data_IF_613458308923
#
_entry.id   IF_613458308923
#
_cell.length_a   1.000
_cell.length_b   1.000
_cell.length_c   1.000
_cell.angle_alpha   90.00
_cell.angle_beta   90.00
_cell.angle_gamma   90.00
#
_symmetry.space_group_name_H-M   'P 1'
#
loop_
_entity.id
_entity.type
_entity.pdbx_description
1 polymer ?
#
# COMPACT_ATOMS: atom_id res chain seq x y z
N UNK A 1 -8.01 -0.67 30.49
CA UNK A 1 -9.10 -1.14 30.11
C UNK A 1 -8.56 -1.25 28.35
N UNK A 2 -7.98 -2.77 28.41
CA UNK A 2 -7.75 -3.35 26.54
C UNK A 2 -8.83 -3.40 26.10
N UNK A 3 -8.86 -2.10 24.60
CA UNK A 3 -9.87 -2.03 23.83
C UNK A 3 -9.67 -3.16 22.64
N UNK A 4 -10.09 -3.87 22.75
CA UNK A 4 -10.35 -4.92 21.06
C UNK A 4 -10.48 -4.43 20.47
N UNK A 5 -9.96 -4.73 18.84
CA UNK A 5 -10.44 -4.25 17.94
C UNK A 5 -9.18 -2.65 17.26
N UNK A 6 -8.03 -1.96 18.42
CA UNK A 6 -7.37 -1.78 17.90
C UNK A 6 -6.12 -2.11 17.72
N UNK A 7 -5.30 -1.40 16.67
CA UNK A 7 -4.18 -2.23 16.17
C UNK A 7 -2.95 -0.46 16.03
N UNK A 8 -2.15 -0.59 16.84
CA UNK A 8 -0.91 0.63 17.30
C UNK A 8 -0.17 0.48 16.02
N UNK A 9 0.27 0.80 15.51
CA UNK A 9 1.99 1.39 14.44
C UNK A 9 2.82 1.83 14.76
N UNK A 10 3.44 1.95 16.11
CA UNK A 10 4.20 2.89 16.59
C UNK A 10 5.27 2.60 15.87
N UNK A 11 6.60 3.38 15.73
CA UNK A 11 7.62 3.34 14.78
C UNK A 11 8.60 2.63 15.84
N UNK A 12 8.85 0.86 15.12
CA UNK A 12 10.04 0.39 15.92
C UNK A 12 10.89 0.13 15.20
N UNK A 13 12.29 0.11 16.01
CA UNK A 13 13.90 -0.37 14.83
C UNK A 13 14.05 -2.05 15.30
N UNK A 14 14.69 -2.72 14.41
CA UNK A 14 15.00 -3.37 14.70
C UNK A 14 14.75 -4.23 13.61
N UNK A 15 15.44 -5.64 12.94
CA UNK A 15 15.06 -6.38 12.08
C UNK A 15 14.62 -7.75 12.54
N UNK A 16 13.78 -8.60 11.59
CA UNK A 16 13.80 -9.76 12.05
C UNK A 16 14.11 -10.86 11.84
N UNK A 17 14.70 -11.48 12.87
CA UNK A 17 15.42 -12.65 12.82
C UNK A 17 15.33 -13.49 11.48
N UNK A 18 16.74 -13.84 10.55
CA UNK A 18 16.73 -14.36 9.54
C UNK A 18 15.98 -15.91 9.84
N UNK A 19 16.38 -16.52 10.82
CA UNK A 19 15.51 -18.31 11.31
C UNK A 19 13.94 -17.72 11.57
N UNK A 20 13.48 -16.93 11.99
CA UNK A 20 12.14 -16.28 12.18
C UNK A 20 11.63 -16.24 10.68
N UNK A 21 12.36 -15.13 9.62
CA UNK A 21 11.91 -14.76 8.43
C UNK A 21 11.63 -16.20 7.80
N UNK A 22 13.04 -16.59 7.77
CA UNK A 22 12.49 -18.31 6.64
C UNK A 22 11.54 -19.22 7.08
N UNK A 23 10.96 -19.19 8.58
CA UNK A 23 9.91 -19.82 8.81
C UNK A 23 8.52 -18.90 8.61
N UNK A 24 8.17 -17.47 8.35
CA UNK A 24 7.27 -16.62 7.80
C UNK A 24 7.33 -16.69 6.46
N UNK A 25 8.41 -16.41 5.42
CA UNK A 25 8.12 -17.31 3.99
C UNK A 25 7.54 -18.43 3.84
N UNK A 26 7.78 -19.44 4.69
CA UNK A 26 7.06 -20.82 3.98
C UNK A 26 5.82 -21.06 4.53
N UNK A 27 5.56 -20.44 6.08
CA UNK A 27 3.97 -20.67 6.60
C UNK A 27 3.35 -19.10 5.72
N UNK A 28 3.93 -18.71 5.61
CA UNK A 28 3.01 -17.08 4.76
C UNK A 28 2.92 -17.59 3.25
N UNK A 29 3.45 -18.58 2.25
CA UNK A 29 3.55 -18.62 1.18
C UNK A 29 2.11 -20.13 0.98
N UNK A 30 2.30 -21.11 1.95
CA UNK A 30 1.47 -22.05 2.22
C UNK A 30 0.30 -21.75 3.03
N UNK A 31 -0.46 -20.66 3.78
CA UNK A 31 -1.98 -20.18 3.89
C UNK A 31 -1.99 -19.51 2.76
N UNK A 32 -1.41 -18.74 2.29
CA UNK A 32 -1.45 -18.14 1.03
C UNK A 32 -2.09 -18.66 -0.60
N UNK A 33 -1.17 -20.15 -0.48
CA UNK A 33 -1.15 -21.35 -1.35
C UNK A 33 -2.46 -22.11 -1.07
N UNK A 34 -3.25 -22.07 0.09
CA UNK A 34 -4.73 -22.91 0.99
C UNK A 34 -5.65 -21.81 0.65
N UNK A 35 -5.75 -20.55 0.35
CA UNK A 35 -6.54 -19.96 0.20
C UNK A 35 -6.85 -19.52 -1.25
N UNK A 36 -5.65 -19.78 -1.92
CA UNK A 36 -5.69 -19.60 -2.95
C UNK A 36 -6.47 -21.14 -3.57
N UNK A 37 -6.14 -21.88 -3.43
CA UNK A 37 -6.76 -23.44 -3.99
C UNK A 37 -8.17 -23.47 -3.54
N UNK A 38 -8.34 -23.15 -2.37
CA UNK A 38 -9.38 -23.03 -1.86
C UNK A 38 -10.68 -22.17 -2.75
N UNK A 39 -10.50 -20.82 -2.73
CA UNK A 39 -11.49 -19.66 -3.07
C UNK A 39 -10.54 -18.50 -3.98
N UNK A 40 -9.28 -19.05 -4.75
CA UNK A 40 -8.31 -18.66 -6.03
C UNK A 40 -8.21 -17.33 -5.77
N UNK A 41 -7.08 -16.75 -6.71
CA UNK A 41 -5.98 -15.75 -5.97
C UNK A 41 -7.02 -14.72 -5.67
N UNK A 42 -8.43 -13.92 -6.78
CA UNK A 42 -9.08 -12.96 -6.19
C UNK A 42 -9.52 -12.91 -4.70
N UNK A 43 -9.95 -13.78 -3.98
CA UNK A 43 -9.95 -13.78 -2.74
C UNK A 43 -8.95 -13.53 -1.68
N UNK A 44 -7.28 -14.21 -2.24
CA UNK A 44 -6.56 -13.90 -1.19
C UNK A 44 -6.35 -12.51 -1.82
N UNK A 45 -6.32 -11.54 -3.07
CA UNK A 45 -5.89 -10.11 -3.18
C UNK A 45 -7.29 -9.43 -1.76
N UNK A 46 -8.46 -9.63 -1.60
CA UNK A 46 -9.42 -9.45 -1.13
C UNK A 46 -9.11 -8.92 0.45
N UNK A 47 -8.58 -10.09 1.02
CA UNK A 47 -8.39 -10.78 2.35
C UNK A 47 -6.91 -9.81 2.28
N UNK A 48 -5.68 -9.96 1.48
CA UNK A 48 -4.37 -9.12 1.57
C UNK A 48 -4.94 -7.12 1.82
N UNK A 49 -5.96 -7.12 1.17
CA UNK A 49 -6.60 -5.18 0.96
C UNK A 49 -7.51 -5.13 2.32
N UNK A 50 -7.39 -6.09 2.79
CA UNK A 50 -8.64 -6.44 4.50
C UNK A 50 -6.98 -5.87 5.58
N UNK A 51 -7.14 -4.82 6.48
CA UNK A 51 -6.27 -4.36 7.36
C UNK A 51 -6.04 -5.33 8.49
N UNK A 52 -7.31 -5.49 8.91
CA UNK A 52 -7.07 -6.92 10.03
C UNK A 52 -7.00 -8.40 9.81
N UNK A 53 -7.13 -8.63 8.85
CA UNK A 53 -6.60 -10.22 7.37
C UNK A 53 -4.98 -9.72 7.85
N UNK A 54 -4.70 -8.62 6.99
CA UNK A 54 -3.22 -8.87 6.54
C UNK A 54 -2.81 -8.10 8.36
N UNK A 55 -3.11 -7.72 9.23
CA UNK A 55 -2.57 -7.69 10.60
C UNK A 55 -2.36 -8.87 11.41
N UNK A 56 -3.41 -9.98 11.05
CA UNK A 56 -3.57 -10.95 11.99
C UNK A 56 -2.90 -12.14 11.17
N UNK A 57 -2.70 -12.03 9.89
CA UNK A 57 -1.59 -13.07 8.96
C UNK A 57 0.34 -12.37 9.35
N UNK A 58 0.10 -11.68 9.74
CA UNK A 58 1.40 -11.29 10.62
C UNK A 58 1.63 -11.92 11.89
N UNK A 59 0.52 -12.01 12.73
CA UNK A 59 0.49 -12.59 14.08
C UNK A 59 0.71 -14.30 13.93
N UNK A 60 0.01 -14.56 12.78
CA UNK A 60 -0.18 -15.92 12.54
C UNK A 60 1.70 -16.26 12.19
N UNK A 61 2.00 -15.36 11.60
CA UNK A 61 3.26 -15.64 10.88
C UNK A 61 4.82 -15.40 12.15
N UNK A 62 4.23 -15.26 13.40
CA UNK A 62 5.09 -15.03 14.72
C UNK A 62 5.04 -13.77 14.73
N UNK A 63 4.95 -12.56 13.91
CA UNK A 63 5.21 -11.31 14.36
C UNK A 63 4.11 -10.57 14.57
N UNK A 64 4.36 -11.10 16.00
CA UNK A 64 2.65 -9.87 16.39
C UNK A 64 3.64 -8.83 17.38
N UNK A 65 4.46 -8.52 17.05
CA UNK A 65 4.50 -7.09 17.60
C UNK A 65 3.66 -5.72 17.17
N UNK A 66 3.05 -5.24 17.54
CA UNK A 66 2.12 -4.21 16.79
C UNK A 66 2.97 -2.96 16.12
N UNK A 67 3.47 -3.08 15.05
CA UNK A 67 4.68 -2.08 14.97
C UNK A 67 4.70 -2.12 13.30
N UNK A 68 5.77 -0.48 13.01
CA UNK A 68 5.42 -0.77 11.60
C UNK A 68 6.36 -1.49 11.14
N UNK A 69 7.16 -2.22 11.76
CA UNK A 69 7.69 -3.51 10.96
C UNK A 69 7.05 -4.35 10.58
N UNK A 70 6.14 -4.84 10.76
CA UNK A 70 5.05 -5.58 10.57
C UNK A 70 4.82 -5.68 9.16
N UNK A 71 4.12 -4.81 8.32
CA UNK A 71 3.85 -4.75 7.01
C UNK A 71 4.80 -4.82 6.26
N UNK A 72 6.57 -4.37 7.05
CA UNK A 72 7.61 -4.51 5.96
C UNK A 72 8.45 -6.22 6.11
N UNK A 73 7.41 -6.76 6.73
CA UNK A 73 8.40 -7.80 6.45
C UNK A 73 7.51 -9.09 6.47
N UNK A 74 6.01 -8.95 6.63
CA UNK A 74 5.23 -9.72 6.10
C UNK A 74 5.09 -9.73 4.68
N UNK A 75 5.28 -8.37 3.92
CA UNK A 75 5.06 -8.47 2.58
C UNK A 75 6.08 -8.69 1.83
N UNK A 76 7.67 -8.55 2.65
CA UNK A 76 9.13 -9.40 2.35
C UNK A 76 8.72 -10.91 2.31
N UNK A 77 8.13 -11.25 3.25
CA UNK A 77 8.27 -12.90 3.43
C UNK A 77 7.51 -13.33 2.27
N UNK A 78 6.07 -12.53 2.03
CA UNK A 78 4.81 -12.69 1.23
C UNK A 78 5.76 -12.45 -0.47
N UNK A 79 6.68 -12.26 -0.54
CA UNK A 79 6.93 -11.35 -1.50
C UNK A 79 8.47 -12.80 -2.39
N UNK A 80 8.71 -13.21 -1.64
CA UNK A 80 10.04 -13.96 -1.48
C UNK A 80 9.37 -15.69 -1.54
N UNK A 81 8.32 -16.31 -0.95
CA UNK A 81 7.46 -17.43 -1.03
C UNK A 81 6.34 -17.65 -2.20
N UNK A 82 5.40 -16.29 -2.94
CA UNK A 82 5.19 -16.29 -3.52
C UNK A 82 5.46 -16.12 -5.32
N UNK A 83 5.43 -16.70 -5.84
CA UNK A 83 5.42 -16.53 -7.63
C UNK A 83 4.15 -16.90 -8.55
N UNK A 84 4.61 -16.30 -9.47
CA UNK A 84 3.29 -15.86 -10.27
C UNK A 84 3.04 -17.43 -11.14
N UNK A 85 4.12 -18.10 -11.53
CA UNK A 85 3.82 -19.69 -11.74
C UNK A 85 3.23 -20.56 -11.20
N UNK A 86 3.39 -20.88 -9.53
CA UNK A 86 3.45 -21.82 -8.87
C UNK A 86 2.44 -21.28 -8.29
N UNK A 87 1.99 -20.37 -7.95
CA UNK A 87 0.73 -19.91 -7.04
C UNK A 87 -0.03 -18.84 -7.85
N UNK A 88 -0.06 -18.48 -9.31
CA UNK A 88 -1.22 -17.34 -9.79
C UNK A 88 -1.04 -16.34 -8.66
N UNK A 89 0.02 -15.04 -8.21
CA UNK A 89 0.15 -14.07 -7.45
C UNK A 89 1.74 -13.98 -7.74
N UNK A 90 1.82 -12.59 -7.91
CA UNK A 90 3.17 -12.35 -7.48
C UNK A 90 3.13 -10.85 -7.22
N UNK A 91 4.32 -10.65 -6.10
CA UNK A 91 4.63 -9.00 -4.92
C UNK A 91 5.46 -8.78 -5.96
N UNK A 92 5.65 -7.14 -5.95
CA UNK A 92 6.68 -6.16 -5.88
C UNK A 92 7.09 -5.39 -5.38
N UNK A 93 7.99 -4.96 -5.05
CA UNK A 93 8.12 -3.70 -4.30
C UNK A 93 8.72 -3.85 -3.01
N UNK A 94 9.09 -2.87 -1.67
CA UNK A 94 9.30 -3.13 -0.39
C UNK A 94 9.73 -1.73 0.37
N UNK A 95 10.29 -1.87 1.02
CA UNK A 95 11.23 -0.88 1.99
C UNK A 95 11.99 0.08 1.20
N UNK A 96 11.88 1.29 1.71
CA UNK A 96 12.96 2.29 1.00
C UNK A 96 13.48 2.26 -0.47
N UNK A 97 14.58 2.06 -0.70
CA UNK A 97 14.84 2.07 -2.07
C UNK A 97 14.24 1.04 -3.06
N UNK A 98 13.61 -0.24 -2.42
CA UNK A 98 12.62 -1.26 -3.19
C UNK A 98 11.76 -0.78 -3.57
N UNK A 99 11.19 -0.08 -3.11
CA UNK A 99 9.56 0.72 -3.09
C UNK A 99 9.74 1.59 -4.79
N UNK A 100 11.06 2.08 -4.79
CA UNK A 100 10.81 2.96 -6.10
C UNK A 100 11.37 1.69 -7.62
N UNK A 101 11.80 1.02 -7.28
CA UNK A 101 12.17 -0.13 -7.87
C UNK A 101 10.63 -1.24 -8.75
N UNK A 102 9.25 -0.95 -8.01
CA UNK A 102 8.38 -1.77 -8.61
C UNK A 102 7.95 -1.68 -9.64
N UNK A 103 8.17 -0.56 -10.59
CA UNK A 103 7.78 -0.84 -11.90
C UNK A 103 8.87 -1.87 -12.88
N UNK A 104 10.12 -1.54 -12.21
CA UNK A 104 10.70 -2.66 -13.04
C UNK A 104 10.72 -4.11 -12.39
N UNK A 105 9.83 -4.23 -11.08
CA UNK A 105 10.00 -6.00 -10.69
C UNK A 105 8.76 -6.59 -11.33
N UNK A 106 7.83 -5.20 -11.65
CA UNK A 106 6.09 -5.41 -12.12
C UNK A 106 6.96 -6.17 -13.63
N UNK A 107 7.55 -5.06 -14.62
CA UNK A 107 7.76 -5.56 -15.52
C UNK A 107 8.24 -7.06 -15.84
N UNK A 108 9.85 -7.43 -15.16
CA UNK A 108 10.28 -8.49 -14.71
C UNK A 108 9.24 -9.56 -14.45
N UNK A 109 8.61 -9.32 -13.57
CA UNK A 109 8.05 -11.03 -13.41
C UNK A 109 6.26 -11.23 -13.92
N UNK A 110 5.99 -9.67 -14.81
CA UNK A 110 4.73 -9.56 -15.46
C UNK A 110 5.05 -10.57 -16.99
N UNK A 111 6.21 -11.26 -17.42
CA UNK A 111 6.49 -11.57 -18.75
C UNK A 111 4.88 -12.52 -19.10
N UNK A 112 4.23 -13.26 -18.30
CA UNK A 112 3.38 -13.89 -19.01
C UNK A 112 1.90 -13.53 -19.23
N UNK A 113 1.72 -12.02 -18.57
CA UNK A 113 0.99 -10.77 -19.15
C UNK A 113 0.95 -10.31 -20.24
N UNK A 114 -0.40 -9.75 -21.06
CA UNK A 114 0.20 -8.93 -22.16
C UNK A 114 0.26 -7.75 -21.42
N UNK A 115 1.60 -6.91 -22.26
CA UNK A 115 2.02 -5.69 -22.27
C UNK A 115 0.52 -4.81 -22.12
N UNK A 116 0.01 -4.75 -22.68
CA UNK A 116 -1.61 -3.61 -21.74
C UNK A 116 -1.72 -3.70 -19.74
N UNK A 117 -1.42 -4.82 -19.32
CA UNK A 117 -1.67 -5.72 -18.25
C UNK A 117 -0.82 -5.20 -17.40
N UNK A 118 0.49 -5.13 -17.83
CA UNK A 118 1.88 -4.57 -17.40
C UNK A 118 2.09 -3.44 -17.35
N UNK A 119 2.00 -2.46 -18.18
CA UNK A 119 1.14 -1.11 -18.16
C UNK A 119 0.54 -0.83 -17.26
N UNK A 120 -0.82 -1.54 -17.14
CA UNK A 120 -2.17 -1.34 -16.30
C UNK A 120 -1.63 -1.14 -14.88
N UNK A 121 -0.47 -2.26 -14.23
CA UNK A 121 0.19 -2.67 -13.24
C UNK A 121 0.91 -1.28 -12.34
N UNK A 122 1.93 -0.97 -13.76
CA UNK A 122 3.11 0.44 -13.26
C UNK A 122 2.33 1.47 -13.41
N UNK A 123 1.03 1.66 -13.96
CA UNK A 123 0.25 2.99 -14.02
C UNK A 123 -0.46 2.86 -12.21
N UNK A 124 -0.90 1.66 -11.74
CA UNK A 124 -1.53 1.64 -10.61
C UNK A 124 -0.54 1.92 -9.62
N UNK A 125 0.43 0.96 -9.57
CA UNK A 125 1.59 0.79 -8.49
C UNK A 125 1.95 2.77 -8.35
N UNK A 126 2.21 3.47 -9.28
CA UNK A 126 2.57 4.55 -9.53
C UNK A 126 1.50 5.75 -8.96
N UNK A 127 0.39 5.81 -9.22
CA UNK A 127 -0.75 6.33 -9.27
C UNK A 127 -1.11 6.24 -7.59
N UNK A 128 -0.95 4.91 -7.00
CA UNK A 128 -1.58 4.26 -5.28
C UNK A 128 -0.38 5.47 -4.78
N UNK A 129 1.36 5.34 -4.65
CA UNK A 129 1.64 5.88 -4.09
C UNK A 129 1.58 7.82 -4.31
N UNK A 130 1.41 7.80 -5.13
CA UNK A 130 1.46 9.71 -5.65
C UNK A 130 0.35 9.80 -4.65
N UNK A 131 -0.73 9.45 -4.60
CA UNK A 131 -2.03 9.79 -4.21
C UNK A 131 -1.51 9.67 -2.59
N UNK A 132 -1.21 8.80 -1.85
CA UNK A 132 -1.17 8.36 -0.81
C UNK A 132 0.40 9.29 -0.25
N UNK A 133 1.42 9.91 -0.87
CA UNK A 133 2.02 10.84 -0.61
C UNK A 133 1.68 12.34 -0.81
N UNK A 134 0.91 12.29 -1.81
CA UNK A 134 0.53 14.18 -2.24
C UNK A 134 -0.93 14.36 -2.40
N UNK A 135 -1.76 13.32 -2.94
CA UNK A 135 -3.13 14.04 -2.56
C UNK A 135 -3.92 14.01 -1.15
N UNK A 136 -3.31 13.06 -0.42
CA UNK A 136 -3.38 13.11 1.12
C UNK A 136 -2.35 13.89 1.75
N UNK A 137 -2.28 14.95 2.40
CA UNK A 137 -1.45 15.63 3.10
C UNK A 137 -1.37 15.30 4.66
N UNK A 138 -1.16 14.53 5.45
CA UNK A 138 -1.28 14.03 6.68
C UNK A 138 0.22 14.29 7.07
N UNK A 139 1.24 14.29 6.60
CA UNK A 139 2.45 14.34 7.26
C UNK A 139 2.95 13.41 7.13
N UNK A 140 2.58 12.16 6.71
CA UNK A 140 2.90 10.76 6.37
C UNK A 140 3.46 10.22 5.70
N UNK A 141 5.26 10.50 5.54
CA UNK A 141 6.08 10.43 4.45
C UNK A 141 5.95 8.77 4.32
N UNK A 142 5.71 8.26 2.41
CA UNK A 142 6.00 6.65 2.31
C UNK A 142 7.03 6.70 2.81
N UNK A 143 7.40 5.34 3.09
CA UNK A 143 8.85 4.49 2.87
C UNK A 143 8.60 3.10 2.76
N UNK A 144 7.19 2.55 2.15
CA UNK A 144 7.30 1.83 1.82
C UNK A 144 5.90 1.20 1.14
N UNK A 145 6.39 0.35 -0.07
CA UNK A 145 5.00 -0.05 -1.22
C UNK A 145 5.41 -1.16 -1.75
N UNK A 146 3.90 -2.10 -1.79
CA UNK A 146 4.41 -2.77 -2.50
C UNK A 146 3.00 -3.19 -2.95
N UNK A 147 3.36 -3.51 -4.22
CA UNK A 147 1.89 -4.25 -5.02
C UNK A 147 1.94 -5.53 -4.96
N UNK A 148 1.09 -6.53 -4.71
CA UNK A 148 0.49 -8.00 -5.30
C UNK A 148 -0.33 -8.07 -6.07
N UNK A 149 -0.71 -8.45 -7.32
CA UNK A 149 -1.36 -9.12 -8.69
C UNK A 149 -1.37 -10.22 -9.11
N UNK A 150 -2.20 -10.76 -9.42
CA UNK A 150 -2.30 -12.02 -9.60
C UNK A 150 -2.54 -12.19 -11.46
N UNK A 151 -2.42 -13.20 -12.17
CA UNK A 151 -2.41 -13.09 -13.62
C UNK A 151 -3.72 -12.85 -14.58
N UNK A 152 -4.54 -12.79 -13.91
CA UNK A 152 -5.67 -11.91 -14.39
C UNK A 152 -5.24 -10.28 -14.46
N UNK A 153 -4.19 -9.80 -13.95
CA UNK A 153 -3.79 -8.40 -13.56
C UNK A 153 -4.73 -7.55 -12.89
N UNK A 154 -5.60 -8.25 -11.79
CA UNK A 154 -6.16 -7.65 -10.63
C UNK A 154 -4.75 -7.84 -9.65
N UNK A 155 -4.81 -6.64 -8.60
CA UNK A 155 -4.02 -6.30 -7.60
C UNK A 155 -4.56 -5.23 -6.19
N UNK A 156 -3.94 -5.68 -5.43
CA UNK A 156 -3.74 -4.89 -4.17
C UNK A 156 -2.52 -4.22 -3.68
N UNK A 157 -2.79 -2.66 -3.28
CA UNK A 157 -1.35 -2.56 -3.12
C UNK A 157 -1.25 -2.09 -1.69
N UNK A 158 -0.52 -2.27 -1.22
CA UNK A 158 -0.08 -2.14 0.48
C UNK A 158 0.97 -0.94 0.81
N UNK A 159 0.85 -0.25 1.47
CA UNK A 159 1.58 0.89 1.88
C UNK A 159 1.62 1.39 3.18
N UNK A 160 3.04 2.02 3.42
CA UNK A 160 3.39 2.49 4.74
C UNK A 160 3.93 3.75 4.60
N UNK A 161 3.41 4.74 4.87
CA UNK A 161 3.98 6.42 5.93
C UNK A 161 4.34 5.86 7.26
N UNK A 162 5.26 6.90 7.55
CA UNK A 162 5.76 7.29 8.74
C UNK A 162 5.43 9.02 9.16
N UNK A 163 5.18 9.38 10.61
CA UNK A 163 5.19 10.46 10.50
C UNK A 163 6.67 10.69 11.92
N UNK A 164 7.34 11.17 11.17
CA UNK A 164 9.09 11.07 12.41
C UNK A 164 8.43 12.27 13.77
N UNK A 165 8.09 13.21 13.80
CA UNK A 165 7.35 13.98 14.91
C UNK A 165 7.10 13.19 15.65
N UNK A 166 5.81 12.36 15.11
CA UNK A 166 4.34 12.20 16.14
C UNK A 166 5.54 10.68 16.43
N UNK A 167 6.06 9.60 15.59
CA UNK A 167 6.75 8.85 15.91
C UNK A 167 6.27 7.33 15.38
N UNK A 168 4.85 8.07 15.07
CA UNK A 168 3.88 6.64 13.99
C UNK A 168 3.84 6.42 12.47
N UNK A 169 3.44 5.35 12.66
CA UNK A 169 3.57 5.05 10.87
C UNK A 169 1.07 4.81 10.52
N UNK A 170 1.18 4.87 9.28
CA UNK A 170 -0.09 4.83 8.69
C UNK A 170 0.01 3.94 7.52
N UNK A 171 -1.27 3.09 7.52
CA UNK A 171 -0.86 2.10 6.54
C UNK A 171 -1.83 1.97 5.36
N UNK A 172 -1.81 1.94 4.67
CA UNK A 172 -2.95 2.33 3.52
C UNK A 172 -2.84 1.08 2.64
N UNK A 173 -4.23 0.91 2.21
CA UNK A 173 -4.64 -0.34 1.25
C UNK A 173 -5.48 -0.04 0.12
N UNK A 174 -5.33 -0.45 -0.73
CA UNK A 174 -6.11 -0.46 -2.27
C UNK A 174 -6.51 -1.65 -3.08
N UNK A 175 -7.54 -2.08 -3.69
CA UNK A 175 -7.52 -2.75 -4.21
C UNK A 175 -8.25 -2.52 -5.71
N UNK A 176 -7.77 -3.24 -6.79
CA UNK A 176 -8.48 -3.06 -7.89
C UNK A 176 -9.99 -3.09 -8.45
N UNK A 177 -10.74 -4.06 -7.51
CA UNK A 177 -12.03 -4.18 -7.52
C UNK A 177 -12.58 -3.18 -6.71
N UNK A 178 -12.16 -2.17 -5.84
CA UNK A 178 -12.96 -0.75 -5.51
C UNK A 178 -12.30 0.14 -6.07
N UNK A 179 -11.42 0.30 -6.61
CA UNK A 179 -10.56 1.56 -7.33
C UNK A 179 -11.48 2.35 -8.45
N UNK A 180 -12.71 2.84 -8.58
CA UNK A 180 -13.38 3.48 -9.70
C UNK A 180 -12.69 5.26 -10.10
N UNK A 181 -11.73 5.74 -9.04
CA UNK A 181 -10.90 6.51 -9.42
C UNK A 181 -10.10 6.75 -8.50
N UNK A 182 -8.51 7.07 -8.79
CA UNK A 182 -7.47 6.96 -8.38
C UNK A 182 -7.74 8.08 -7.13
N UNK A 183 -8.38 9.52 -7.07
CA UNK A 183 -8.10 10.68 -6.85
C UNK A 183 -8.89 11.11 -6.17
N UNK A 184 -10.21 10.16 -5.45
CA UNK A 184 -11.24 10.15 -5.32
C UNK A 184 -11.71 8.84 -4.31
N UNK A 185 -12.04 9.08 -3.09
CA UNK A 185 -12.15 7.80 -2.22
C UNK A 185 -11.48 6.56 -2.75
N UNK A 186 -10.45 6.87 -3.07
CA UNK A 186 -9.75 4.71 -3.55
C UNK A 186 -9.84 4.21 -2.60
N UNK A 187 -8.95 4.58 -1.58
CA UNK A 187 -8.50 3.33 -0.51
C UNK A 187 -9.89 2.16 0.07
N UNK A 188 -9.33 0.99 0.20
CA UNK A 188 -10.37 0.08 0.54
C UNK A 188 -9.97 0.50 1.94
N UNK A 189 -9.12 0.55 2.36
CA UNK A 189 -8.65 0.96 3.95
C UNK A 189 -7.59 2.19 3.97
N UNK A 190 -7.93 2.98 5.29
CA UNK A 190 -6.42 3.87 5.81
C UNK A 190 -6.46 3.65 7.53
N UNK A 191 -5.41 2.94 7.44
CA UNK A 191 -4.92 2.32 9.45
C UNK A 191 -4.63 3.17 10.02
N UNK A 192 -4.75 3.76 11.36
CA UNK A 192 -4.45 4.64 11.19
C UNK A 192 -4.59 4.77 13.51
N UNK A 193 -3.41 5.01 14.28
CA UNK A 193 -4.06 5.18 15.58
C UNK A 193 -4.58 6.63 15.81
N UNK A 194 -4.28 7.78 15.42
CA UNK A 194 -4.29 8.66 15.41
C UNK A 194 -5.35 9.57 14.67
N UNK A 195 -6.30 10.35 14.91
CA UNK A 195 -6.95 11.17 14.19
C UNK A 195 -6.35 12.82 13.95
N UNK A 196 -5.78 13.00 13.08
CA UNK A 196 -5.42 14.60 12.66
C UNK A 196 -5.95 15.74 12.45
N UNK A 197 -6.72 16.68 13.48
CA UNK A 197 -7.14 17.92 12.94
C UNK A 197 -7.47 18.62 12.00
N UNK A 198 -6.31 18.95 11.35
CA UNK A 198 -5.98 19.41 10.16
C UNK A 198 -4.92 18.74 9.23
N UNK A 199 -5.58 18.21 8.13
CA UNK A 199 -5.55 17.29 7.40
C UNK A 199 -6.01 17.73 5.88
N UNK A 200 -4.66 18.27 4.85
CA UNK A 200 -5.29 18.26 3.70
C UNK A 200 -5.50 16.85 2.92
N UNK A 201 -7.02 16.16 3.17
CA UNK A 201 -7.03 15.85 2.04
C UNK A 201 -8.16 15.79 0.62
N UNK A 202 -7.37 15.93 -0.01
CA UNK A 202 -7.72 15.94 -1.09
C UNK A 202 -8.33 14.70 -1.94
N UNK A 203 -8.50 13.74 -1.42
CA UNK A 203 -8.98 12.31 -1.44
C UNK A 203 -10.38 12.54 -1.79
N UNK A 204 -10.85 13.05 -0.55
CA UNK A 204 -12.53 13.17 -0.60
C UNK A 204 -13.40 13.87 -1.49
N UNK A 205 -14.30 13.16 -1.44
CA UNK A 205 -15.73 13.92 -2.25
C UNK A 205 -15.82 15.36 -2.20
N UNK A 206 -15.93 15.49 -0.94
CA UNK A 206 -15.70 17.42 -0.98
C UNK A 206 -14.71 17.76 -1.20
N UNK A 207 -13.64 17.08 -1.73
CA UNK A 207 -12.38 18.21 -1.78
C UNK A 207 -12.20 17.98 -3.95
N UNK A 208 -14.02 17.92 -4.84
CA UNK A 208 -14.07 17.37 -5.97
C UNK A 208 -13.32 19.37 -6.60
N UNK A 209 -14.28 19.63 -6.04
CA UNK A 209 -14.12 21.28 -6.67
C UNK A 209 -12.44 21.86 -6.61
N UNK A 210 -11.85 21.80 -5.54
CA UNK A 210 -10.45 21.93 -5.08
C UNK A 210 -9.51 21.34 -5.98
N UNK A 211 -9.98 19.97 -6.02
CA UNK A 211 -8.89 19.61 -7.41
C UNK A 211 -9.27 19.98 -8.70
N UNK A 212 -9.70 20.41 -8.83
CA UNK A 212 -10.55 20.76 -10.11
C UNK A 212 -10.14 22.35 -10.45
N UNK A 213 -10.43 23.10 -9.69
CA UNK A 213 -9.47 24.30 -9.53
C UNK A 213 -8.01 24.57 -9.38
N UNK A 214 -7.28 23.36 -8.75
CA UNK A 214 -5.98 23.32 -8.91
C UNK A 214 -5.61 22.85 -9.93
N UNK A 215 -6.23 21.93 -10.87
CA UNK A 215 -5.94 21.92 -12.16
C UNK A 215 -5.91 22.76 -13.29
N UNK A 216 -6.73 23.75 -13.08
CA UNK A 216 -7.49 25.12 -13.72
C UNK A 216 -6.10 25.84 -13.39
N UNK A 217 -5.73 26.41 -12.29
CA UNK A 217 -4.79 26.96 -12.12
C UNK A 217 -3.33 26.66 -12.58
N UNK A 218 -3.03 25.43 -12.88
CA UNK A 218 -2.11 24.53 -13.17
C UNK A 218 -1.60 24.95 -14.31
N UNK A 219 -2.91 24.83 -15.59
CA UNK A 219 -2.97 24.89 -16.76
C UNK A 219 -2.74 26.47 -17.30
N UNK A 220 -3.75 27.13 -16.76
CA UNK A 220 -3.35 28.37 -16.81
C UNK A 220 -2.00 29.21 -17.34
N UNK A 221 -1.17 28.81 -16.33
CA UNK A 221 0.04 29.00 -16.51
C UNK A 221 1.13 29.96 -15.74
N UNK A 222 -0.32 30.92 -14.68
CA UNK A 222 0.18 31.98 -14.32
C UNK A 222 0.00 31.84 -12.63
N UNK A 223 0.64 30.25 -12.92
CA UNK A 223 0.41 29.69 -10.50
C UNK A 223 1.33 30.92 -9.86
N UNK A 224 2.39 31.27 -10.72
CA UNK A 224 3.51 32.60 -9.81
C UNK A 224 2.55 34.09 -9.43
N UNK A 225 1.83 34.33 -10.17
CA UNK A 225 1.06 35.80 -10.07
C UNK A 225 0.23 35.50 -9.02
N UNK A 226 -0.78 34.37 -8.84
CA UNK A 226 -1.52 34.47 -7.67
C UNK A 226 -0.95 33.51 -6.38
N UNK A 227 0.36 33.46 -6.09
CA UNK A 227 0.92 32.81 -5.28
C UNK A 227 1.75 34.39 -4.77
N UNK A 228 1.86 35.31 -5.28
CA UNK A 228 2.38 36.54 -4.75
C UNK A 228 0.86 37.50 -4.09
N UNK A 229 -0.06 37.06 -4.61
CA UNK A 229 -1.32 38.12 -4.15
C UNK A 229 -1.75 37.40 -3.18
N UNK A 230 -1.64 36.29 -2.65
CA UNK A 230 -1.96 35.87 -1.14
C UNK A 230 -1.12 35.97 -0.02
N UNK A 231 0.27 36.28 -0.05
CA UNK A 231 0.99 36.91 0.79
C UNK A 231 0.74 38.18 1.75
N UNK A 232 -0.21 38.42 1.37
CA UNK A 232 -0.94 39.75 2.00
C UNK A 232 -2.18 39.56 2.89
#
# INVERSE_FOLDING_TARGET
MFRSGAAELPLHGGRCPAWLFARMRELGSAICEAIIIEFGTRELLTRLADPYFFQSLGCVLGYDWHSSGLTTTVTAALKEGLNLEEHGVALCGGKGKVAKRTPMEVEALGDKLTTRKVEELKRASKLAAKVDNVVLQDGFDLYHHVICFDERGNWVVIQQGMNVESRLARRYHWISFKVRSFVEEPHAAICSDVRQDYVLNLTSKLSREAREVSLDLVKEGNFTKYFRELKH
#
